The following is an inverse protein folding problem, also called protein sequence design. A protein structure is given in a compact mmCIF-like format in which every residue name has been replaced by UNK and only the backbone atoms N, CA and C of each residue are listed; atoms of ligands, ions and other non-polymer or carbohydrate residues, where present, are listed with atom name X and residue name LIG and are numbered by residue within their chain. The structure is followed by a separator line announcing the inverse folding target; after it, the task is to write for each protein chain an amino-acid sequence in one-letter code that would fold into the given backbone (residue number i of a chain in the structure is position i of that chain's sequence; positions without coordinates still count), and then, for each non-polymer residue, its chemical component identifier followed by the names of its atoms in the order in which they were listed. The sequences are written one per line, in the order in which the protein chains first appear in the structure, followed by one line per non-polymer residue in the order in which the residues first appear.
data_IF_917699811644
#
_entry.id   IF_917699811644
#
_cell.length_a   1.000
_cell.length_b   1.000
_cell.length_c   1.000
_cell.angle_alpha   90.00
_cell.angle_beta   90.00
_cell.angle_gamma   90.00
#
_symmetry.space_group_name_H-M   'P 1'
#
loop_
_entity.id
_entity.type
_entity.pdbx_description
1 polymer ?
#
# COMPACT_ATOMS: atom_id res chain seq x y z
N UNK A 1 3.04 5.25 13.15
CA UNK A 1 4.16 4.16 12.55
C UNK A 1 4.37 4.66 11.34
N UNK A 2 5.98 4.03 11.46
CA UNK A 2 6.88 3.79 9.85
C UNK A 2 6.32 2.29 9.37
N UNK A 3 6.08 2.22 7.82
CA UNK A 3 6.02 0.78 7.48
C UNK A 3 6.85 0.93 6.37
N UNK A 4 7.92 0.35 6.46
CA UNK A 4 9.41 0.25 5.44
C UNK A 4 9.28 -1.00 4.90
N UNK A 5 8.64 -1.68 4.34
CA UNK A 5 8.28 -2.80 3.77
C UNK A 5 7.04 -3.42 2.79
N UNK A 6 6.16 -2.31 2.30
CA UNK A 6 5.04 -2.32 1.75
C UNK A 6 5.10 -2.44 0.31
N UNK A 7 5.14 -3.89 -0.01
CA UNK A 7 5.17 -4.08 -1.56
C UNK A 7 3.58 -3.74 -1.77
N UNK A 8 3.39 -2.84 -3.03
CA UNK A 8 2.45 -2.78 -3.61
C UNK A 8 2.09 -3.12 -4.48
N UNK A 9 0.72 -3.90 -4.67
CA UNK A 9 0.39 -5.66 -5.16
C UNK A 9 -0.97 -4.66 -6.00
N UNK A 10 -1.36 -3.48 -6.13
CA UNK A 10 -2.22 -3.07 -6.81
C UNK A 10 -3.17 -1.50 -6.38
N UNK A 11 -3.64 -0.82 -6.79
CA UNK A 11 -4.26 0.33 -7.19
C UNK A 11 -5.58 0.54 -7.00
N UNK A 12 -6.65 0.58 -6.11
CA UNK A 12 -7.88 0.90 -6.35
C UNK A 12 -8.34 1.82 -7.50
N UNK A 13 -9.41 1.89 -8.03
CA UNK A 13 -10.21 3.08 -8.43
C UNK A 13 -10.23 4.31 -8.01
N UNK A 14 -10.43 5.34 -8.79
CA UNK A 14 -10.27 6.39 -8.03
C UNK A 14 -11.75 6.76 -7.47
N UNK A 15 -11.59 7.13 -6.25
CA UNK A 15 -12.90 8.09 -5.24
C UNK A 15 -13.21 9.13 -5.30
N UNK A 16 -13.96 9.44 -5.32
CA UNK A 16 -14.52 11.22 -4.79
C UNK A 16 -14.89 11.10 -3.83
N UNK A 17 -14.10 12.27 -3.02
CA UNK A 17 -14.49 12.41 -1.80
C UNK A 17 -15.29 13.68 -1.62
N UNK A 18 -16.29 13.85 -0.65
CA UNK A 18 -17.17 15.17 -0.17
C UNK A 18 -16.48 16.34 -0.70
N UNK A 19 -15.31 16.69 -0.32
CA UNK A 19 -14.64 18.08 -0.81
C UNK A 19 -13.79 17.82 -2.27
N UNK A 20 -14.75 17.27 -3.05
CA UNK A 20 -14.24 17.19 -4.18
C UNK A 20 -13.06 16.54 -4.94
N UNK A 21 -11.65 16.11 -3.69
CA UNK A 21 -10.50 15.45 -3.64
C UNK A 21 -10.90 14.32 -4.72
N UNK A 22 -9.86 13.93 -6.13
CA UNK A 22 -9.99 12.50 -6.08
C UNK A 22 -8.73 11.71 -5.46
N UNK A 23 -9.28 10.83 -5.11
CA UNK A 23 -8.47 9.80 -4.23
C UNK A 23 -8.23 8.40 -4.35
N UNK A 24 -7.04 7.60 -4.61
CA UNK A 24 -6.99 6.40 -4.45
C UNK A 24 -6.68 5.07 -3.86
N UNK A 25 -6.90 3.88 -3.32
CA UNK A 25 -6.24 3.36 -2.09
C UNK A 25 -4.83 2.09 -3.21
N UNK A 26 -4.11 2.45 -2.55
CA UNK A 26 -2.79 1.55 -2.93
C UNK A 26 -2.82 0.22 -1.90
N UNK A 27 -3.01 -1.25 -2.38
CA UNK A 27 -3.28 -2.39 -1.68
C UNK A 27 -1.66 -3.02 -1.54
N UNK A 28 -1.41 -3.50 -0.69
CA UNK A 28 0.04 -4.16 -0.65
C UNK A 28 0.28 -5.21 0.53
N UNK A 29 1.29 -5.42 0.62
CA UNK A 29 1.51 -6.57 1.65
C UNK A 29 2.69 -6.10 2.15
N UNK A 30 2.83 -6.37 3.58
CA UNK A 30 3.66 -6.16 4.45
C UNK A 30 4.12 -7.20 5.31
N UNK A 31 5.42 -8.03 5.17
CA UNK A 31 5.57 -8.90 6.45
C UNK A 31 4.99 -8.42 7.69
N UNK A 32 5.31 -7.66 8.04
CA UNK A 32 5.00 -7.53 9.68
C UNK A 32 3.19 -7.23 9.66
N UNK A 33 2.78 -7.15 8.67
CA UNK A 33 1.25 -6.24 9.21
C UNK A 33 0.33 -7.20 8.24
N UNK A 34 0.81 -8.45 7.40
CA UNK A 34 0.23 -8.38 6.30
C UNK A 34 -0.51 -8.02 5.08
N UNK A 35 -1.90 -8.33 4.55
CA UNK A 35 -2.31 -7.30 3.32
C UNK A 35 -3.05 -6.56 4.31
N UNK A 36 -2.22 -5.23 3.74
CA UNK A 36 -2.77 -3.64 4.01
C UNK A 36 -3.08 -2.87 2.99
N UNK A 37 -3.86 -1.74 3.45
CA UNK A 37 -4.43 -1.05 2.00
C UNK A 37 -3.45 0.51 2.95
N UNK A 38 -3.27 1.72 2.19
CA UNK A 38 -2.90 2.75 2.88
C UNK A 38 -3.87 3.73 1.46
N UNK A 39 -4.78 4.97 2.72
CA UNK A 39 -4.76 6.29 1.80
C UNK A 39 -4.64 7.35 2.04
N UNK A 40 -4.79 8.59 1.86
CA UNK A 40 -5.45 8.07 0.01
C UNK A 40 -4.07 8.06 0.01
N UNK A 41 -3.85 7.88 -1.51
CA UNK A 41 -3.22 8.16 -2.68
C UNK A 41 -3.33 8.76 -3.73
N UNK A 42 -2.41 9.32 -4.64
CA UNK A 42 -2.97 9.91 -5.68
C UNK A 42 -2.41 9.30 -7.43
N UNK A 43 -2.88 9.44 -8.23
CA UNK A 43 -2.84 8.77 -9.57
C UNK A 43 -1.08 9.36 -10.14
N UNK A 44 -0.44 10.30 -9.52
CA UNK A 44 0.52 11.52 -10.08
C UNK A 44 1.82 10.62 -9.12
N UNK A 45 1.15 9.40 -8.21
CA UNK A 45 2.48 9.20 -6.79
C UNK A 45 3.12 8.05 -8.00
N UNK A 46 4.60 8.60 -8.08
CA UNK A 46 5.26 7.69 -9.08
C UNK A 46 5.57 6.00 -8.65
N UNK A 47 4.93 5.57 -8.20
CA UNK A 47 4.95 3.90 -7.78
C UNK A 47 3.94 2.94 -8.67
N UNK A 48 4.59 1.67 -8.87
CA UNK A 48 4.35 0.51 -9.66
C UNK A 48 3.79 -0.73 -8.95
N UNK A 49 3.17 -0.95 -9.64
CA UNK A 49 3.04 -3.02 -9.09
C UNK A 49 4.50 -3.38 -8.81
N UNK A 50 4.65 -3.84 -7.30
CA UNK A 50 6.00 -4.45 -7.06
C UNK A 50 7.53 -3.42 -6.38
N UNK A 51 6.89 -2.59 -6.37
CA UNK A 51 7.38 -1.46 -5.87
C UNK A 51 7.65 -1.84 -4.14
N UNK A 52 8.38 -1.65 -3.42
CA UNK A 52 8.41 -1.73 -1.95
C UNK A 52 8.94 -0.16 -1.77
N UNK A 53 7.61 -0.24 -0.39
CA UNK A 53 7.94 1.39 -0.11
C UNK A 53 7.76 1.38 1.59
N UNK A 54 8.20 2.95 1.58
CA UNK A 54 8.86 3.45 3.21
C UNK A 54 7.45 4.52 2.56
N UNK A 55 6.52 4.25 3.87
CA UNK A 55 5.97 5.27 4.04
C UNK A 55 5.58 5.02 5.99
N UNK A 56 5.12 6.91 6.11
CA UNK A 56 4.27 6.80 7.62
C UNK A 56 2.73 6.35 7.52
N UNK A 57 2.40 6.21 8.47
CA UNK A 57 0.99 6.22 8.65
C UNK A 57 0.39 6.02 9.87
N UNK A 58 -0.78 6.51 10.46
CA UNK A 58 -1.25 6.55 11.19
C UNK A 58 -2.79 5.83 11.36
N UNK A 59 -3.50 4.95 12.24
CA UNK A 59 -4.63 4.80 12.31
C UNK A 59 -5.63 5.63 12.32
N UNK A 60 -7.17 5.38 11.53
CA UNK A 60 -7.88 6.38 11.45
C UNK A 60 -9.37 6.44 12.20
N UNK A 61 -9.85 6.91 13.30
CA UNK A 61 -10.84 6.46 14.05
C UNK A 61 -12.15 6.80 13.50
N UNK A 62 -12.30 6.74 11.93
CA UNK A 62 -13.49 6.51 11.44
C UNK A 62 -13.44 5.14 10.74
N UNK A 63 -12.44 4.52 10.27
CA UNK A 63 -11.88 3.16 9.58
C UNK A 63 -11.23 2.28 10.49
N UNK A 64 -12.19 1.45 11.12
CA UNK A 64 -11.93 0.88 12.18
C UNK A 64 -11.06 -0.82 11.60
N UNK A 65 -11.10 -1.37 10.32
CA UNK A 65 -10.71 -1.91 9.93
C UNK A 65 -9.21 -1.95 10.01
N UNK A 66 -8.58 -3.27 10.69
CA UNK A 66 -6.84 -3.69 10.51
C UNK A 66 -6.12 -3.42 9.88
N UNK A 67 -6.25 -3.86 8.84
CA UNK A 67 -5.68 -3.53 7.53
C UNK A 67 -5.76 -2.09 7.15
N UNK A 68 -6.13 -0.99 7.49
CA UNK A 68 -6.92 0.04 7.16
C UNK A 68 -5.93 1.08 7.46
N UNK A 69 -5.03 1.56 6.98
CA UNK A 69 -4.11 2.85 7.28
C UNK A 69 -4.07 4.18 6.45
N UNK A 70 -4.26 5.41 7.58
CA UNK A 70 -4.26 6.51 6.80
C UNK A 70 -2.84 6.91 6.45
N UNK A 71 -2.12 7.09 5.17
CA UNK A 71 -0.96 8.24 5.11
C UNK A 71 -0.72 9.32 6.11
N UNK A 72 -0.11 9.64 6.39
CA UNK A 72 0.27 10.97 7.35
C UNK A 72 0.00 11.49 6.09
N UNK A 73 0.03 13.35 6.47
CA UNK A 73 -0.27 14.16 5.85
C UNK A 73 1.31 14.77 5.33
N UNK A 74 2.11 14.76 5.37
CA UNK A 74 3.52 14.76 5.22
C UNK A 74 4.31 14.01 5.03
N UNK A 75 3.87 13.08 5.16
CA UNK A 75 4.55 11.52 4.24
C UNK A 75 4.31 11.51 2.69
N UNK A 76 5.39 10.74 2.13
CA UNK A 76 5.64 10.72 0.92
C UNK A 76 5.48 8.74 0.75
N UNK A 77 5.36 8.78 -0.72
CA UNK A 77 5.45 6.96 -0.74
C UNK A 77 7.22 7.21 -1.15
N UNK A 78 7.64 6.61 -0.53
CA UNK A 78 9.40 6.48 -0.67
C UNK A 78 9.10 4.93 -1.15
N UNK A 79 9.89 4.84 -2.71
CA UNK A 79 10.45 3.59 -3.27
C UNK A 79 11.71 3.78 -2.82
N UNK A 80 11.82 3.22 -2.03
CA UNK A 80 12.78 1.78 -1.31
C UNK A 80 13.63 0.53 -1.93
N UNK A 81 12.65 -0.09 -2.99
CA UNK A 81 13.49 -1.10 -3.77
C UNK A 81 12.09 -1.31 -4.37
N UNK A 82 12.28 -2.72 -5.44
CA UNK A 82 11.44 -3.44 -6.04
C UNK A 82 11.51 -5.07 -6.30
N UNK A 83 10.62 -5.41 -6.14
CA UNK A 83 10.77 -7.15 -6.39
C UNK A 83 11.62 -7.23 -7.85
N UNK A 84 12.30 -8.32 -7.79
CA UNK A 84 13.10 -8.73 -8.94
C UNK A 84 12.14 -8.99 -10.06
N UNK A 85 12.54 -8.59 -11.43
CA UNK A 85 12.02 -9.08 -12.48
C UNK A 85 11.55 -10.92 -12.60
N UNK A 86 12.38 -11.58 -11.58
CA UNK A 86 12.56 -13.13 -11.58
C UNK A 86 11.14 -13.44 -11.22
N UNK A 87 9.88 -13.97 -12.12
CA UNK A 87 8.78 -14.46 -12.36
C UNK A 87 8.50 -15.05 -10.99
N UNK A 88 9.57 -16.10 -10.48
CA UNK A 88 9.32 -16.96 -8.87
C UNK A 88 9.36 -16.22 -7.72
N UNK A 89 10.39 -14.93 -7.77
CA UNK A 89 10.17 -14.16 -6.27
C UNK A 89 8.71 -13.81 -6.00
N UNK A 90 8.36 -13.13 -7.34
CA UNK A 90 6.62 -13.10 -7.42
C UNK A 90 5.75 -13.58 -6.90
N UNK A 91 5.71 -14.92 -7.58
CA UNK A 91 5.34 -16.19 -7.18
C UNK A 91 5.14 -16.68 -5.98
N UNK A 92 6.22 -17.05 -5.41
CA UNK A 92 7.07 -17.41 -4.05
C UNK A 92 5.91 -16.03 -2.68
N UNK A 93 5.84 -14.63 -3.69
CA UNK A 93 4.97 -14.07 -2.66
C UNK A 93 3.39 -14.08 -2.73
N UNK A 94 3.42 -14.58 -3.92
CA UNK A 94 1.92 -14.32 -4.07
C UNK A 94 1.11 -15.65 -3.42
N UNK A 95 1.84 -16.84 -3.20
CA UNK A 95 1.78 -18.37 -2.89
C UNK A 95 1.36 -18.09 -1.43
N UNK A 96 2.32 -17.25 -0.56
CA UNK A 96 2.82 -17.07 0.67
C UNK A 96 1.20 -16.15 1.15
N UNK A 97 1.30 -15.00 0.66
CA UNK A 97 0.23 -14.46 0.32
C UNK A 97 -1.56 -15.24 0.73
N UNK A 98 -1.31 -16.14 -0.31
CA UNK A 98 -2.29 -16.96 -0.64
C UNK A 98 -3.06 -18.05 0.53
N UNK A 99 -1.73 -18.21 0.90
CA UNK A 99 -1.65 -19.59 2.44
C UNK A 99 -1.74 -18.54 3.43
N UNK A 100 -2.21 -17.33 3.49
CA UNK A 100 -2.05 -16.94 5.17
C UNK A 100 -3.39 -16.34 4.92
N UNK A 101 -4.08 -15.95 3.78
CA UNK A 101 -5.59 -15.34 4.13
C UNK A 101 -6.79 -16.34 3.95
#
# INVERSE_FOLDING_TARGET
MDIDDFILLGRAIPVLLKDRRITICAAGFSEKLGLIRIYPTSWKDPIHRWDILSVKVISDRKDSREESWKREKSSKLEVIGSLSNKKREKEELLESIYEES
#
